data_IF_858673670596
#
_entry.id   IF_858673670596
#
_cell.length_a   1.000
_cell.length_b   1.000
_cell.length_c   1.000
_cell.angle_alpha   90.00
_cell.angle_beta   90.00
_cell.angle_gamma   90.00
#
_symmetry.space_group_name_H-M   'P 1'
#
loop_
_entity.id
_entity.type
_entity.pdbx_description
1 polymer ?
#
# COMPACT_ATOMS: atom_id res chain seq x y z
N UNK A 1 22.97 9.30 38.10
CA UNK A 1 21.36 8.63 37.45
C UNK A 1 20.46 9.45 37.71
N UNK A 2 19.93 10.02 36.63
CA UNK A 2 18.78 11.17 36.78
C UNK A 2 17.68 10.21 36.33
N UNK A 3 17.04 9.93 37.28
CA UNK A 3 15.61 9.48 37.13
C UNK A 3 14.60 11.29 36.00
N UNK A 4 14.05 10.45 35.12
CA UNK A 4 13.18 11.23 34.42
C UNK A 4 11.90 10.87 34.53
N UNK A 5 11.39 12.45 35.55
CA UNK A 5 9.51 12.17 36.26
C UNK A 5 8.83 11.99 34.80
N UNK A 6 7.72 11.37 35.13
CA UNK A 6 6.44 11.44 34.58
C UNK A 6 5.48 12.32 34.57
N UNK A 7 5.47 13.61 34.75
CA UNK A 7 4.21 14.55 35.07
C UNK A 7 3.19 14.22 34.33
N UNK A 8 2.25 13.53 34.58
CA UNK A 8 0.81 13.52 34.58
C UNK A 8 -0.25 14.64 35.11
N UNK A 9 -0.38 15.47 34.24
CA UNK A 9 -1.59 16.89 33.96
C UNK A 9 -2.43 16.39 33.65
N UNK A 10 -3.48 15.92 34.76
CA UNK A 10 -5.16 15.76 35.09
C UNK A 10 -5.17 17.42 35.00
N UNK A 11 -6.25 18.31 34.27
CA UNK A 11 -6.91 18.80 34.21
C UNK A 11 -8.48 18.54 34.57
N UNK A 12 -8.90 19.01 36.06
CA UNK A 12 -10.75 18.42 35.47
C UNK A 12 -11.13 20.21 35.62
N UNK A 13 -12.25 19.71 34.78
CA UNK A 13 -12.77 21.08 34.35
C UNK A 13 -14.76 20.86 34.84
N UNK A 14 -14.87 21.10 36.10
CA UNK A 14 -16.43 21.00 36.33
C UNK A 14 -16.93 22.53 35.65
N UNK A 15 -18.61 22.53 35.86
CA UNK A 15 -19.30 23.65 35.59
C UNK A 15 -20.29 23.89 34.61
N UNK A 16 -21.55 23.95 34.47
CA UNK A 16 -22.70 24.42 33.84
C UNK A 16 -23.87 23.72 33.97
N UNK A 17 -24.90 24.10 34.88
CA UNK A 17 -25.80 23.88 34.56
C UNK A 17 -26.77 25.12 34.20
N UNK A 18 -27.55 24.59 32.64
CA UNK A 18 -28.44 24.92 32.26
C UNK A 18 -29.32 24.53 32.11
N UNK A 19 -30.90 24.59 32.59
CA UNK A 19 -32.19 24.48 32.41
C UNK A 19 -32.76 24.45 31.50
N UNK A 20 -33.54 23.48 30.56
CA UNK A 20 -34.93 23.98 30.09
C UNK A 20 -34.93 24.64 28.64
N UNK A 21 -35.83 23.64 28.14
CA UNK A 21 -36.93 23.74 27.46
C UNK A 21 -37.72 22.31 26.75
N UNK A 22 -39.08 21.66 26.96
CA UNK A 22 -39.11 20.98 26.38
C UNK A 22 -40.07 22.01 24.90
N UNK A 23 -39.54 21.23 23.84
CA UNK A 23 -40.80 21.61 22.69
C UNK A 23 -41.27 20.00 22.28
N UNK A 24 -42.06 19.33 22.54
CA UNK A 24 -42.83 18.21 21.40
C UNK A 24 -43.21 19.03 20.42
N UNK A 25 -42.59 18.64 19.20
CA UNK A 25 -43.13 18.56 17.49
C UNK A 25 -42.92 17.37 17.28
N UNK A 26 -44.02 16.71 17.26
CA UNK A 26 -44.33 15.70 16.27
C UNK A 26 -44.56 16.55 14.81
N UNK A 27 -43.51 16.20 14.33
CA UNK A 27 -43.09 16.46 12.92
C UNK A 27 -42.77 15.09 12.11
N UNK A 28 -44.32 14.02 11.46
CA UNK A 28 -44.13 13.27 10.78
C UNK A 28 -43.53 14.19 9.28
N UNK A 29 -42.06 14.01 9.14
CA UNK A 29 -41.69 14.16 7.92
C UNK A 29 -41.06 13.14 6.95
N UNK A 30 -40.80 13.28 5.44
CA UNK A 30 -40.54 11.98 4.76
C UNK A 30 -39.34 12.16 5.21
N UNK A 31 -39.29 10.64 5.12
CA UNK A 31 -37.83 9.87 5.12
C UNK A 31 -36.43 10.90 3.97
N UNK A 32 -35.70 11.31 4.96
CA UNK A 32 -34.33 12.05 4.03
C UNK A 32 -33.73 10.65 3.76
N UNK A 33 -33.52 10.41 2.43
CA UNK A 33 -32.43 9.72 1.68
C UNK A 33 -31.00 9.76 1.70
N UNK A 34 -30.51 9.32 2.84
CA UNK A 34 -29.38 9.35 3.36
C UNK A 34 -28.41 9.88 1.94
N UNK A 35 -27.70 10.49 1.64
CA UNK A 35 -27.20 10.90 0.12
C UNK A 35 -25.92 9.83 0.79
N UNK A 36 -25.31 8.93 -0.66
CA UNK A 36 -23.75 8.34 -0.14
C UNK A 36 -22.94 9.75 -0.14
N UNK A 37 -22.62 9.68 1.03
CA UNK A 37 -21.15 10.17 1.82
C UNK A 37 -20.15 9.34 0.53
N UNK A 38 -20.17 10.48 -0.06
CA UNK A 38 -18.55 10.60 -0.97
C UNK A 38 -17.63 10.68 -0.42
N UNK A 39 -17.03 9.07 -0.05
CA UNK A 39 -16.00 9.24 0.41
C UNK A 39 -14.93 9.69 -0.17
N UNK A 40 -14.13 11.16 0.42
CA UNK A 40 -12.92 11.35 -0.53
C UNK A 40 -12.31 10.29 -0.60
N UNK A 41 -11.97 9.93 -1.46
CA UNK A 41 -11.19 8.67 -2.07
C UNK A 41 -9.31 9.87 -2.21
N UNK A 42 -9.03 9.18 -1.01
CA UNK A 42 -7.46 9.94 -0.28
C UNK A 42 -6.39 9.25 -1.85
N UNK A 43 -6.56 10.00 -2.85
CA UNK A 43 -5.29 9.96 -3.67
C UNK A 43 -4.32 9.23 -3.26
N UNK A 44 -3.73 9.63 -2.03
CA UNK A 44 -2.37 9.06 -1.60
C UNK A 44 -2.81 7.16 -0.61
N UNK A 45 -3.91 6.56 -0.61
CA UNK A 45 -3.91 5.97 -0.20
C UNK A 45 -3.89 4.55 -1.29
N UNK A 46 -2.67 4.34 -0.38
CA UNK A 46 -2.23 3.35 -1.48
C UNK A 46 -3.21 2.08 -1.10
N UNK A 47 -3.75 1.91 -2.80
CA UNK A 47 -4.98 0.93 -2.96
C UNK A 47 -4.40 -0.55 -2.14
N UNK A 48 -5.31 -1.02 -1.46
CA UNK A 48 -4.82 -2.16 -0.82
C UNK A 48 -4.90 -3.37 -2.05
N UNK A 49 -3.82 -3.41 -2.68
CA UNK A 49 -3.56 -4.55 -3.95
C UNK A 49 -4.01 -6.09 -3.68
N UNK A 50 -3.99 -6.78 -4.58
CA UNK A 50 -4.19 -8.12 -4.33
C UNK A 50 -3.18 -8.74 -3.81
N UNK A 51 -3.08 -10.09 -3.08
CA UNK A 51 -2.03 -10.69 -2.55
C UNK A 51 -1.21 -11.02 -4.00
N UNK A 52 0.04 -10.84 -3.86
CA UNK A 52 0.71 -11.17 -5.14
C UNK A 52 1.33 -12.72 -4.57
N UNK A 53 0.81 -13.66 -6.12
CA UNK A 53 1.32 -14.86 -5.93
C UNK A 53 2.03 -15.21 -7.62
N UNK A 54 2.98 -16.21 -7.57
CA UNK A 54 3.84 -16.83 -8.45
C UNK A 54 3.35 -16.61 -9.82
N UNK A 55 1.89 -17.33 -9.81
CA UNK A 55 1.42 -17.85 -11.18
C UNK A 55 0.69 -16.09 -12.01
N UNK A 56 0.29 -15.43 -10.90
CA UNK A 56 0.27 -14.42 -11.16
C UNK A 56 1.05 -13.26 -12.35
N UNK A 57 2.45 -13.65 -12.12
CA UNK A 57 3.67 -12.82 -12.84
C UNK A 57 4.27 -13.56 -14.21
N UNK A 58 4.01 -14.97 -13.76
CA UNK A 58 4.73 -16.01 -14.65
C UNK A 58 4.26 -15.71 -15.99
N UNK A 59 2.80 -15.27 -16.68
CA UNK A 59 2.37 -14.74 -17.89
C UNK A 59 3.08 -13.57 -18.36
N UNK A 60 3.61 -12.81 -17.62
CA UNK A 60 3.90 -11.34 -17.23
C UNK A 60 5.42 -11.20 -17.44
N UNK A 61 6.05 -12.12 -17.37
CA UNK A 61 7.78 -12.00 -18.30
C UNK A 61 7.73 -11.78 -19.09
N UNK A 62 8.60 -9.94 -18.75
CA UNK A 62 8.62 -9.56 -20.25
C UNK A 62 8.11 -8.56 -20.86
N UNK A 63 7.25 -8.41 -19.84
CA UNK A 63 6.04 -7.24 -20.16
C UNK A 63 6.48 -6.16 -18.84
N UNK A 64 5.64 -4.80 -19.25
CA UNK A 64 6.18 -3.46 -18.68
C UNK A 64 5.10 -3.07 -17.57
N UNK A 65 5.71 -3.22 -16.51
CA UNK A 65 4.77 -2.81 -14.98
C UNK A 65 4.73 -1.36 -15.18
N UNK A 66 3.73 -0.08 -14.60
CA UNK A 66 4.22 1.14 -14.10
C UNK A 66 4.28 0.82 -12.70
N UNK A 67 5.45 1.40 -11.99
CA UNK A 67 5.66 1.33 -10.65
C UNK A 67 5.39 2.82 -10.26
N UNK A 68 4.30 3.10 -9.21
CA UNK A 68 4.69 4.30 -8.51
C UNK A 68 4.54 4.10 -6.94
N UNK A 69 5.90 5.36 -6.45
CA UNK A 69 5.98 5.50 -5.24
C UNK A 69 5.31 6.06 -4.61
N UNK A 70 4.44 7.00 -5.35
CA UNK A 70 3.46 7.72 -4.62
C UNK A 70 4.22 8.86 -4.83
N UNK A 71 5.15 9.26 -5.41
CA UNK A 71 5.64 10.79 -5.87
C UNK A 71 6.25 10.65 -7.26
N UNK A 72 6.76 9.53 -7.67
CA UNK A 72 7.53 9.11 -9.04
C UNK A 72 6.74 7.79 -9.70
N UNK A 73 6.37 8.06 -11.10
CA UNK A 73 6.52 6.72 -12.14
C UNK A 73 7.26 6.16 -12.74
N UNK A 74 7.47 5.13 -12.52
CA UNK A 74 8.78 4.29 -13.29
C UNK A 74 8.02 3.34 -13.82
N UNK A 75 8.75 2.84 -15.64
CA UNK A 75 8.35 1.97 -15.98
C UNK A 75 9.89 0.77 -15.56
N UNK A 76 8.94 -0.55 -15.41
CA UNK A 76 9.52 -1.65 -14.67
C UNK A 76 9.15 -2.90 -15.66
N UNK A 77 10.27 -3.79 -16.71
CA UNK A 77 9.72 -4.92 -17.46
C UNK A 77 10.34 -6.11 -16.07
N UNK A 78 9.34 -6.44 -16.17
CA UNK A 78 9.75 -7.91 -15.69
C UNK A 78 10.60 -8.85 -16.30
N UNK A 79 11.92 -9.21 -15.67
CA UNK A 79 12.88 -9.93 -16.17
C UNK A 79 12.48 -11.35 -16.07
N UNK A 80 12.16 -11.46 -14.61
CA UNK A 80 12.11 -12.84 -14.10
C UNK A 80 11.65 -13.34 -12.88
N UNK A 81 10.79 -14.48 -12.93
CA UNK A 81 9.70 -14.71 -11.72
C UNK A 81 10.90 -16.03 -11.19
N UNK A 82 11.28 -16.21 -10.11
CA UNK A 82 12.49 -16.72 -9.20
C UNK A 82 12.05 -17.77 -8.21
N UNK A 83 12.13 -19.09 -7.80
CA UNK A 83 11.50 -19.96 -6.74
C UNK A 83 12.91 -19.10 -5.48
N UNK A 84 12.36 -18.84 -4.34
CA UNK A 84 13.41 -18.62 -2.91
C UNK A 84 14.07 -20.06 -2.81
N UNK A 85 15.33 -19.90 -1.97
CA UNK A 85 16.31 -21.20 -2.16
C UNK A 85 16.05 -21.94 -0.64
N UNK A 86 15.12 -21.45 -0.41
CA UNK A 86 14.18 -22.39 0.78
C UNK A 86 12.81 -23.00 1.26
N UNK A 87 12.47 -22.55 -0.35
CA UNK A 87 11.11 -22.70 -1.50
C UNK A 87 10.70 -23.83 -1.85
N UNK A 88 9.59 -24.89 -1.51
CA UNK A 88 9.21 -25.72 -2.86
C UNK A 88 9.39 -25.22 -3.94
N UNK A 89 9.21 -25.68 -4.65
CA UNK A 89 9.31 -25.13 -6.39
C UNK A 89 8.08 -25.64 -6.48
N UNK A 90 8.07 -23.79 -7.35
CA UNK A 90 6.48 -23.09 -7.67
C UNK A 90 5.96 -22.86 -6.61
N UNK A 91 6.31 -22.34 -5.68
CA UNK A 91 5.86 -22.35 -4.51
C UNK A 91 4.80 -20.87 -4.73
N UNK A 92 3.60 -20.44 -4.61
CA UNK A 92 3.08 -19.69 -4.80
C UNK A 92 3.01 -18.49 -3.91
N UNK A 93 3.62 -18.43 -2.11
CA UNK A 93 3.88 -17.46 -1.73
C UNK A 93 4.73 -17.44 -1.36
N UNK A 94 6.36 -17.91 -1.99
CA UNK A 94 7.50 -17.90 -1.35
C UNK A 94 8.32 -17.99 -2.94
N UNK A 95 8.16 -16.67 -3.49
CA UNK A 95 9.32 -16.09 -4.60
C UNK A 95 9.70 -14.57 -4.87
N UNK A 96 10.26 -15.00 -5.73
CA UNK A 96 11.11 -13.50 -5.92
C UNK A 96 10.71 -13.09 -7.31
N UNK A 97 10.91 -11.57 -7.46
CA UNK A 97 10.28 -10.87 -8.70
C UNK A 97 11.60 -9.85 -9.44
N UNK A 98 12.36 -10.17 -10.22
CA UNK A 98 13.04 -9.19 -11.00
C UNK A 98 12.58 -8.52 -12.45
N UNK A 99 12.90 -6.65 -11.56
CA UNK A 99 12.48 -6.19 -12.87
C UNK A 99 13.69 -5.45 -13.49
N UNK A 100 13.75 -5.06 -14.29
CA UNK A 100 14.19 -3.98 -14.89
C UNK A 100 14.01 -2.62 -15.17
N UNK A 101 14.41 -1.48 -14.99
CA UNK A 101 14.07 -0.67 -15.51
C UNK A 101 15.24 0.56 -16.26
N UNK A 102 15.26 1.77 -16.81
CA UNK A 102 16.23 2.58 -17.59
C UNK A 102 15.99 3.67 -16.25
N UNK A 103 17.14 4.29 -16.08
CA UNK A 103 17.50 5.42 -15.58
C UNK A 103 18.26 4.99 -13.73
N UNK A 104 18.63 6.14 -13.27
CA UNK A 104 19.32 5.98 -11.94
C UNK A 104 18.01 6.10 -10.44
N UNK A 105 17.05 6.92 -11.09
CA UNK A 105 16.01 7.63 -10.25
C UNK A 105 14.99 6.14 -9.06
N UNK A 106 15.26 5.01 -9.76
CA UNK A 106 14.86 4.13 -8.88
C UNK A 106 15.45 3.27 -8.20
N UNK A 107 15.02 3.71 -6.88
CA UNK A 107 15.28 3.54 -5.06
C UNK A 107 14.85 2.28 -4.40
N UNK A 108 15.49 1.69 -3.51
CA UNK A 108 14.83 1.05 -2.05
C UNK A 108 12.97 1.41 -2.07
N UNK A 109 12.34 1.19 -2.20
CA UNK A 109 11.15 1.81 -1.82
C UNK A 109 9.91 0.78 -1.97
N UNK A 110 8.71 1.36 -0.91
CA UNK A 110 7.10 0.05 -1.68
C UNK A 110 6.41 1.40 -2.85
N UNK A 111 6.18 -0.05 -4.08
CA UNK A 111 5.71 0.82 -5.12
C UNK A 111 4.30 -0.18 -5.63
N UNK A 112 3.58 0.78 -6.02
CA UNK A 112 2.47 0.34 -6.52
C UNK A 112 2.83 0.01 -8.29
N UNK A 113 2.30 -1.59 -8.22
CA UNK A 113 2.41 -1.86 -9.42
C UNK A 113 1.01 -2.16 -10.51
N UNK A 114 1.33 -1.55 -11.32
CA UNK A 114 0.07 -1.22 -12.58
C UNK A 114 0.05 -2.15 -13.89
N UNK A 115 -0.36 -3.13 -14.24
CA UNK A 115 -0.19 -4.02 -15.56
C UNK A 115 -1.58 -4.49 -15.90
N UNK A 116 -2.05 -4.24 -17.38
CA UNK A 116 -3.02 -4.34 -18.09
C UNK A 116 -3.44 -5.91 -18.22
N UNK A 117 -3.52 -6.45 -17.48
CA UNK A 117 -3.66 -8.29 -17.27
C UNK A 117 -3.71 -8.78 -15.88
N UNK A 118 -2.94 -7.96 -14.94
CA UNK A 118 -2.67 -8.37 -13.65
C UNK A 118 -3.48 -7.39 -12.86
N UNK A 119 -4.26 -7.58 -11.78
CA UNK A 119 -4.62 -6.59 -10.75
C UNK A 119 -3.09 -5.93 -9.87
N UNK A 120 -3.96 -4.46 -10.01
CA UNK A 120 -2.69 -3.98 -8.70
C UNK A 120 -1.98 -4.49 -7.53
N UNK A 121 -0.68 -4.19 -7.49
CA UNK A 121 -0.14 -5.05 -6.50
C UNK A 121 0.59 -3.37 -6.23
N UNK A 122 0.83 -4.00 -4.76
CA UNK A 122 2.13 -3.11 -3.92
C UNK A 122 2.86 -4.22 -3.39
N UNK A 123 4.49 -3.56 -3.64
CA UNK A 123 5.12 -4.53 -3.62
C UNK A 123 7.09 -3.64 -2.84
N UNK A 124 7.65 -4.11 -1.56
CA UNK A 124 8.60 -3.68 -1.60
C UNK A 124 9.91 -3.94 -2.93
N UNK A 125 10.42 -2.77 -3.72
CA UNK A 125 11.34 -3.03 -4.72
C UNK A 125 12.94 -2.56 -3.67
N UNK A 126 13.80 -3.55 -3.76
CA UNK A 126 15.32 -3.22 -3.82
C UNK A 126 15.86 -2.98 -4.79
N UNK A 127 17.14 -2.02 -5.22
CA UNK A 127 17.77 -2.17 -6.22
C UNK A 127 18.85 -3.14 -5.81
N UNK A 128 19.18 -4.13 -6.59
CA UNK A 128 20.13 -5.38 -6.32
C UNK A 128 21.26 -4.90 -7.82
N UNK A 129 22.73 -5.27 -8.00
CA UNK A 129 23.17 -5.22 -8.68
C UNK A 129 24.37 -4.11 -8.96
N UNK A 130 25.22 -3.30 -10.01
CA UNK A 130 26.08 -2.33 -10.21
C UNK A 130 25.12 -0.89 -10.39
N UNK A 131 25.65 -0.36 -10.01
CA UNK A 131 25.33 0.99 -10.62
C UNK A 131 25.10 1.08 -12.13
N UNK A 132 23.94 1.14 -12.76
CA UNK A 132 24.26 1.47 -14.24
C UNK A 132 23.35 2.42 -15.08
N UNK A 133 23.11 2.11 -16.19
CA UNK A 133 22.15 3.05 -17.12
C UNK A 133 21.05 2.14 -16.85
N UNK A 134 20.95 0.81 -16.66
CA UNK A 134 19.55 0.34 -16.75
C UNK A 134 20.08 -0.52 -15.18
N UNK A 135 18.66 -0.22 -14.41
CA UNK A 135 18.83 -0.51 -12.84
C UNK A 135 17.77 -2.18 -12.62
N UNK A 136 18.49 -3.25 -11.95
CA UNK A 136 17.57 -3.90 -11.69
C UNK A 136 17.00 -4.29 -10.58
N UNK A 137 15.48 -4.04 -9.56
CA UNK A 137 14.65 -3.90 -8.84
C UNK A 137 14.34 -5.69 -7.96
N UNK A 138 14.73 -6.12 -7.24
CA UNK A 138 14.09 -7.28 -7.17
C UNK A 138 12.88 -6.81 -5.45
N UNK A 139 12.25 -7.37 -6.38
CA UNK A 139 10.84 -7.95 -4.65
C UNK A 139 11.01 -9.62 -4.39
N UNK A 140 11.17 -9.31 -3.38
CA UNK A 140 10.82 -11.05 -2.59
C UNK A 140 9.19 -11.09 -1.93
N UNK A 141 8.50 -11.56 -1.95
CA UNK A 141 7.74 -12.18 -1.47
C UNK A 141 7.54 -13.76 -0.61
N UNK A 142 7.50 -13.19 0.31
CA UNK A 142 8.03 -14.54 1.09
C UNK A 142 6.50 -14.44 2.40
N UNK A 143 5.12 -15.28 1.83
CA UNK A 143 4.14 -15.57 2.57
C UNK A 143 4.48 -17.03 3.10
N UNK A 144 4.05 -16.73 4.35
CA UNK A 144 4.17 -18.24 5.29
C UNK A 144 2.49 -18.95 5.32
N UNK A 145 2.03 -19.52 5.00
CA UNK A 145 0.92 -19.87 5.22
C UNK A 145 0.06 -20.41 6.51
#
# INVERSE_FOLDING_TARGET
MPEVSRRTVMTAGLGGLGFAAVAIATQTGPAFASSPSTARVNPNALEAGVDPTRSLYLPAVGETFRGSDGTRTIDLTLTAVEDLASAEPGDEGRFSLLFTTLGFLAGDGIYTLRHTGIPTTTLFLTPIGPRGANRTLQAIVNRTA
#
